data_IF_176678801568
#
_entry.id   IF_176678801568
#
_cell.length_a   1.000
_cell.length_b   1.000
_cell.length_c   1.000
_cell.angle_alpha   90.00
_cell.angle_beta   90.00
_cell.angle_gamma   90.00
#
_symmetry.space_group_name_H-M   'P 1'
#
loop_
_entity.id
_entity.type
_entity.pdbx_description
1 polymer ?
#
# COMPACT_ATOMS: atom_id res chain seq x y z
N UNK A 1 8.23 11.22 7.87
CA UNK A 1 7.63 10.88 7.00
C UNK A 1 7.22 11.72 5.89
N UNK A 2 7.70 11.02 4.52
CA UNK A 2 7.92 11.97 3.32
C UNK A 2 6.35 11.97 2.89
N UNK A 3 5.53 10.89 2.98
CA UNK A 3 4.50 11.07 2.47
C UNK A 3 3.54 11.79 3.13
N UNK A 4 3.03 11.74 5.05
CA UNK A 4 2.79 12.89 5.80
C UNK A 4 3.07 14.33 5.54
N UNK A 5 4.13 14.38 5.28
CA UNK A 5 4.69 16.08 4.88
C UNK A 5 3.85 16.21 3.30
N UNK A 6 3.97 15.23 2.88
CA UNK A 6 3.30 15.64 1.15
C UNK A 6 2.13 15.74 1.18
N UNK A 7 1.17 15.07 2.37
CA UNK A 7 -0.31 15.18 2.34
C UNK A 7 -0.65 16.73 3.08
N UNK A 8 0.63 16.78 4.25
CA UNK A 8 -0.25 17.98 4.89
C UNK A 8 0.38 19.11 3.44
N UNK A 9 1.28 19.51 2.72
CA UNK A 9 1.48 20.46 2.14
C UNK A 9 0.54 20.13 0.84
N UNK A 10 -0.57 19.00 0.17
CA UNK A 10 -1.40 19.04 -0.56
C UNK A 10 -2.58 18.39 0.15
N UNK A 11 -3.32 20.06 0.70
CA UNK A 11 -4.37 19.12 1.68
C UNK A 11 -5.60 19.09 0.73
N UNK A 12 -5.73 19.44 -0.55
CA UNK A 12 -7.01 18.97 -1.52
C UNK A 12 -6.81 17.49 -2.37
N UNK A 13 -5.69 17.18 -1.93
CA UNK A 13 -5.88 15.67 -2.73
C UNK A 13 -5.87 14.40 -1.76
N UNK A 14 -6.66 13.76 -2.63
CA UNK A 14 -6.98 12.31 -1.36
C UNK A 14 -6.11 11.20 -2.22
N UNK A 15 -5.19 10.33 -1.50
CA UNK A 15 -4.69 9.10 -2.06
C UNK A 15 -5.16 7.80 -1.78
N UNK A 16 -5.02 6.81 -2.72
CA UNK A 16 -5.19 5.28 -2.48
C UNK A 16 -4.04 4.93 -2.29
N UNK A 17 -4.07 3.94 -1.05
CA UNK A 17 -3.09 2.94 -0.54
C UNK A 17 -2.55 1.58 -0.75
N UNK A 18 -1.99 1.14 -1.63
CA UNK A 18 -2.46 -0.27 -2.14
C UNK A 18 -1.19 -1.18 -1.92
N UNK A 19 -1.23 -2.40 -1.08
CA UNK A 19 -0.94 -3.30 -0.66
C UNK A 19 -0.46 -4.39 -1.46
N UNK A 20 1.02 -5.05 -1.55
CA UNK A 20 1.55 -6.18 -2.41
C UNK A 20 2.03 -7.15 -2.14
N UNK A 21 1.98 -8.32 -2.36
CA UNK A 21 3.00 -9.07 -2.18
C UNK A 21 3.73 -9.84 -3.31
N UNK A 22 4.87 -10.51 -2.33
CA UNK A 22 5.22 -11.71 -3.57
C UNK A 22 4.47 -12.83 -3.66
N UNK A 23 4.59 -14.02 -4.81
CA UNK A 23 3.77 -15.05 -4.86
C UNK A 23 4.45 -16.49 -3.96
N UNK A 24 5.17 -16.10 -2.94
CA UNK A 24 5.09 -17.48 -1.58
C UNK A 24 3.88 -17.30 -0.94
N UNK A 25 3.42 -18.80 -0.89
CA UNK A 25 2.22 -18.65 -0.20
C UNK A 25 1.14 -18.88 -0.57
N UNK A 26 -0.34 -18.98 -0.11
CA UNK A 26 -1.55 -19.32 -0.31
C UNK A 26 -1.88 -17.69 -0.79
N UNK A 27 -2.52 -17.91 -2.47
CA UNK A 27 -3.24 -16.81 -2.61
C UNK A 27 -3.95 -15.67 -1.70
N UNK A 28 -4.80 -16.70 -1.11
CA UNK A 28 -5.62 -15.92 -0.18
C UNK A 28 -4.89 -15.36 1.20
N UNK A 29 -4.29 -16.07 1.52
CA UNK A 29 -3.12 -15.24 2.49
C UNK A 29 -2.37 -14.37 2.21
N UNK A 30 -2.06 -14.18 0.98
CA UNK A 30 -1.42 -13.17 0.33
C UNK A 30 -2.58 -12.03 0.32
N UNK A 31 -3.78 -12.04 0.04
CA UNK A 31 -4.77 -11.19 -0.39
C UNK A 31 -4.90 -10.64 0.78
N UNK A 32 -5.33 -11.32 2.15
CA UNK A 32 -4.98 -10.45 3.40
C UNK A 32 -4.57 -10.15 3.82
N UNK A 33 -2.92 -10.45 3.68
CA UNK A 33 -1.67 -9.87 4.13
C UNK A 33 -1.59 -8.31 3.26
N UNK A 34 -1.74 -8.18 1.98
CA UNK A 34 -1.87 -7.15 1.36
C UNK A 34 -2.65 -5.74 2.09
N UNK A 35 -3.52 -6.47 1.99
CA UNK A 35 -5.10 -5.82 2.94
C UNK A 35 -4.79 -5.36 4.37
N UNK A 36 -3.95 -6.07 4.79
CA UNK A 36 -3.80 -5.68 6.37
C UNK A 36 -2.72 -4.59 6.32
N UNK A 37 -1.89 -4.75 5.62
CA UNK A 37 -0.50 -3.70 5.25
C UNK A 37 -0.68 -2.72 4.75
N UNK A 38 -2.19 -2.32 3.62
CA UNK A 38 -2.35 -1.06 3.21
C UNK A 38 -3.29 -0.55 4.36
N UNK A 39 -4.00 -1.33 5.04
CA UNK A 39 -5.17 -0.23 6.65
C UNK A 39 -3.86 0.12 7.64
N UNK A 40 -2.90 -0.71 7.60
CA UNK A 40 -1.83 -0.26 8.71
C UNK A 40 -1.84 1.20 8.24
N UNK A 41 -0.89 1.17 7.11
CA UNK A 41 -0.46 2.59 6.69
C UNK A 41 -1.44 3.58 6.74
N UNK A 42 -2.51 3.33 6.19
CA UNK A 42 -3.84 4.60 6.50
C UNK A 42 -4.11 4.65 8.06
N UNK A 43 -4.19 3.67 8.92
CA UNK A 43 -4.46 3.79 9.96
C UNK A 43 -2.89 4.71 10.84
N UNK A 44 -2.32 4.29 10.53
CA UNK A 44 -0.92 5.47 10.94
C UNK A 44 -0.98 6.87 10.57
N UNK A 45 -1.68 7.13 9.14
CA UNK A 45 -1.95 8.75 8.45
C UNK A 45 -3.03 9.09 9.68
N UNK A 46 -4.13 8.38 9.74
CA UNK A 46 -5.04 8.42 10.41
C UNK A 46 -4.85 8.98 11.88
N UNK A 47 -3.74 8.00 12.53
CA UNK A 47 -3.34 9.04 14.15
C UNK A 47 -2.26 9.98 14.05
N UNK A 48 -2.14 10.56 12.84
CA UNK A 48 -1.18 11.44 12.25
C UNK A 48 -2.17 12.97 11.77
N UNK A 49 -3.32 12.60 12.09
CA UNK A 49 -4.22 14.02 12.35
C UNK A 49 -5.12 13.90 10.47
N UNK A 50 -4.71 12.76 9.50
CA UNK A 50 -4.97 12.92 8.35
C UNK A 50 -6.59 12.48 8.30
N UNK A 51 -7.60 12.99 7.93
CA UNK A 51 -8.81 12.76 7.48
C UNK A 51 -9.34 11.49 7.12
N UNK A 52 -9.82 10.70 7.46
CA UNK A 52 -10.24 9.22 6.48
C UNK A 52 -11.11 9.82 5.39
N UNK A 53 -11.94 10.73 4.93
CA UNK A 53 -12.50 10.90 3.93
C UNK A 53 -11.28 11.19 2.50
N UNK A 54 -9.95 11.82 3.13
CA UNK A 54 -9.09 11.74 2.32
C UNK A 54 -7.95 10.04 1.72
N UNK A 55 -8.54 9.09 2.35
CA UNK A 55 -7.73 7.80 2.47
C UNK A 55 -8.30 7.03 1.92
N UNK A 56 -8.24 6.09 1.16
CA UNK A 56 -8.52 4.48 1.12
C UNK A 56 -7.28 4.05 1.22
N UNK A 57 -7.66 2.20 0.93
CA UNK A 57 -6.69 1.72 1.26
C UNK A 57 -6.81 0.13 0.45
N UNK A 58 -6.42 -0.53 -0.69
CA UNK A 58 -6.78 -2.08 -0.83
C UNK A 58 -5.28 -2.80 -0.81
N UNK A 59 -5.52 -4.13 -0.91
CA UNK A 59 -4.87 -5.10 -1.02
C UNK A 59 -4.99 -6.22 -2.67
N UNK A 60 -3.96 -6.50 -2.99
CA UNK A 60 -3.65 -7.18 -4.58
C UNK A 60 -3.10 -7.85 -4.48
N UNK A 61 -2.55 -8.43 -3.31
CA UNK A 61 -1.95 -9.69 -3.31
C UNK A 61 -0.71 -9.85 -3.85
N UNK A 62 -0.88 -10.95 -4.65
CA UNK A 62 0.43 -11.29 -5.90
C UNK A 62 -0.20 -10.70 -6.95
N UNK A 63 -1.24 -10.36 -7.20
CA UNK A 63 -1.27 -10.38 -8.60
C UNK A 63 -1.41 -8.94 -9.75
N UNK A 64 -0.31 -8.23 -9.17
CA UNK A 64 0.64 -6.84 -10.06
C UNK A 64 1.75 -7.03 -9.51
N UNK A 65 2.33 -8.04 -9.96
CA UNK A 65 4.33 -7.63 -9.93
C UNK A 65 5.07 -6.43 -10.34
N UNK A 66 5.74 -6.42 -10.21
CA UNK A 66 6.82 -5.22 -10.81
C UNK A 66 8.08 -5.81 -11.02
N UNK A 67 8.28 -6.81 -10.27
CA UNK A 67 9.95 -7.79 -10.93
C UNK A 67 9.47 -8.68 -11.29
N UNK A 68 10.71 -10.06 -11.48
CA UNK A 68 10.52 -11.30 -11.30
C UNK A 68 10.33 -12.04 -9.88
N UNK A 69 9.29 -12.54 -9.57
CA UNK A 69 9.09 -13.61 -8.06
C UNK A 69 10.10 -14.79 -8.28
N UNK A 70 11.07 -15.27 -9.41
CA UNK A 70 11.48 -15.84 -9.08
C UNK A 70 12.98 -16.15 -8.99
N UNK A 71 13.29 -14.83 -8.42
CA UNK A 71 14.36 -14.19 -7.91
C UNK A 71 14.30 -13.69 -6.75
N UNK A 72 14.86 -13.83 -5.66
CA UNK A 72 15.25 -12.91 -4.18
C UNK A 72 14.75 -11.28 -4.18
N UNK A 73 15.74 -11.04 -5.32
CA UNK A 73 15.63 -9.57 -5.53
C UNK A 73 14.31 -8.89 -6.17
N UNK A 74 13.60 -9.36 -6.86
CA UNK A 74 12.16 -9.24 -7.65
C UNK A 74 11.10 -9.81 -6.53
N UNK A 75 11.22 -10.64 -5.85
CA UNK A 75 10.33 -10.85 -4.48
C UNK A 75 10.73 -9.99 -3.70
N UNK A 76 11.46 -9.32 -3.60
CA UNK A 76 11.70 -8.02 -2.53
C UNK A 76 10.89 -7.17 -2.67
N UNK A 77 10.91 -6.81 -4.32
CA UNK A 77 10.47 -5.42 -4.83
C UNK A 77 9.13 -5.85 -4.89
N UNK A 78 8.30 -7.27 -5.09
CA UNK A 78 6.85 -7.31 -5.30
C UNK A 78 6.66 -6.89 -3.68
N UNK A 79 6.86 -6.78 -2.58
CA UNK A 79 6.97 -6.46 -1.19
C UNK A 79 6.34 -5.35 -0.99
N UNK A 80 5.52 -4.48 -1.27
CA UNK A 80 5.61 -3.30 -1.14
C UNK A 80 4.19 -2.83 -0.91
N UNK A 81 4.30 -1.96 -0.54
CA UNK A 81 3.12 -0.26 -0.72
C UNK A 81 3.23 0.87 -1.46
N UNK A 82 2.56 0.59 -2.48
CA UNK A 82 2.26 1.99 -3.04
C UNK A 82 1.22 2.68 -2.71
N UNK A 83 1.36 4.35 -2.97
CA UNK A 83 0.62 5.19 -2.98
C UNK A 83 0.15 6.13 -4.66
N UNK A 84 -1.15 6.01 -4.53
CA UNK A 84 -1.79 6.68 -5.99
C UNK A 84 -2.37 7.57 -5.65
N UNK A 85 -1.94 9.11 -6.22
CA UNK A 85 -2.97 9.98 -5.84
C UNK A 85 -4.16 9.83 -6.72
N UNK A 86 -5.31 10.43 -6.15
CA UNK A 86 -6.81 10.02 -6.99
C UNK A 86 -6.98 11.38 -7.66
N UNK A 87 -6.98 12.70 -7.24
CA UNK A 87 -6.81 13.75 -7.85
C UNK A 87 -6.13 14.77 -7.56
#
# INVERSE_FOLDING_TARGET
EQLLEWLIAHPLHNINIAGHTDWNGADAYNQSLSERRAAAVLAWLVGRSITTSRLSSKGFGESQPVADNASPQGRSLNRRVEVRVLN
#
